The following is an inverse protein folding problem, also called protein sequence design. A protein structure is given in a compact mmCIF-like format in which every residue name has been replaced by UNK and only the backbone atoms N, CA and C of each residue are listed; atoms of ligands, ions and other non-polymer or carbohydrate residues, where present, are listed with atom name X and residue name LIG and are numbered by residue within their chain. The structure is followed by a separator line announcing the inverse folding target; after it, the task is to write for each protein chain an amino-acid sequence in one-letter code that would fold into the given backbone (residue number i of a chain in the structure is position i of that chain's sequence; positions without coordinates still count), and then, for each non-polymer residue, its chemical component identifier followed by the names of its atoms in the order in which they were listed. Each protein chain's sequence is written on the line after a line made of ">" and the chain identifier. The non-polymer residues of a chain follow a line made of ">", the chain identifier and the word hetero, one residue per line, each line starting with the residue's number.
data_IF_466004889282
#
_entry.id   IF_466004889282
#
_cell.length_a   1.000
_cell.length_b   1.000
_cell.length_c   1.000
_cell.angle_alpha   90.00
_cell.angle_beta   90.00
_cell.angle_gamma   90.00
#
_symmetry.space_group_name_H-M   'P 1'
#
loop_
_entity.id
_entity.type
_entity.pdbx_description
1 polymer ?
#
# COMPACT_ATOMS: atom_id res chain seq x y z
N UNK A 1 39.79 -29.78 -50.70
CA UNK A 1 38.70 -29.49 -50.24
C UNK A 1 39.46 -29.01 -49.16
N UNK A 2 39.20 -27.52 -48.59
CA UNK A 2 39.21 -27.09 -47.20
C UNK A 2 37.98 -25.85 -47.37
N UNK A 3 37.16 -26.67 -46.07
CA UNK A 3 36.19 -25.79 -45.37
C UNK A 3 36.43 -24.57 -44.38
N UNK A 4 35.96 -23.14 -44.70
CA UNK A 4 36.41 -22.84 -43.07
C UNK A 4 35.57 -22.50 -42.73
N UNK A 5 35.41 -22.43 -41.36
CA UNK A 5 34.60 -22.71 -40.29
C UNK A 5 34.60 -21.23 -39.67
N UNK A 6 33.85 -20.23 -39.86
CA UNK A 6 33.02 -18.86 -39.08
C UNK A 6 32.99 -19.40 -37.61
N UNK A 7 33.70 -19.18 -36.67
CA UNK A 7 33.19 -18.93 -35.23
C UNK A 7 32.51 -18.04 -34.87
N UNK A 8 31.07 -16.90 -35.13
CA UNK A 8 30.57 -16.04 -34.54
C UNK A 8 29.96 -16.44 -33.16
N UNK A 9 30.77 -15.35 -32.45
CA UNK A 9 30.69 -15.08 -31.00
C UNK A 9 29.33 -14.41 -30.89
N UNK A 10 28.67 -15.26 -30.18
CA UNK A 10 27.19 -14.62 -29.46
C UNK A 10 27.57 -13.84 -28.31
N UNK A 11 27.30 -12.44 -28.37
CA UNK A 11 27.42 -11.58 -27.11
C UNK A 11 26.23 -11.94 -26.74
N UNK A 12 26.04 -12.24 -25.47
CA UNK A 12 24.71 -12.56 -24.93
C UNK A 12 24.80 -11.06 -23.91
N UNK A 13 24.07 -10.04 -24.04
CA UNK A 13 23.78 -9.12 -23.26
C UNK A 13 23.28 -9.41 -21.66
N UNK A 14 23.62 -9.82 -20.83
CA UNK A 14 23.00 -9.71 -19.55
C UNK A 14 23.01 -8.57 -19.22
N UNK A 15 21.30 -8.19 -19.46
CA UNK A 15 20.66 -6.59 -18.98
C UNK A 15 20.50 -7.27 -17.60
N UNK A 16 21.20 -6.29 -16.86
CA UNK A 16 21.36 -6.24 -15.38
C UNK A 16 19.62 -5.26 -15.17
N UNK A 17 18.55 -5.95 -14.40
CA UNK A 17 17.06 -5.04 -14.31
C UNK A 17 17.76 -4.59 -13.75
N UNK A 18 18.01 -2.55 -13.38
CA UNK A 18 17.93 -2.32 -11.90
C UNK A 18 16.58 -2.06 -11.50
N UNK A 19 16.81 -3.41 -10.13
CA UNK A 19 15.27 -3.30 -9.17
C UNK A 19 15.33 -2.19 -8.52
N UNK A 20 14.36 -1.02 -9.05
CA UNK A 20 14.20 0.15 -7.99
C UNK A 20 14.26 -0.12 -6.75
N UNK A 21 14.84 -0.34 -5.76
CA UNK A 21 14.45 -0.84 -4.42
C UNK A 21 13.03 0.21 -3.97
N UNK A 22 12.59 -0.44 -3.41
CA UNK A 22 10.81 -0.12 -2.59
C UNK A 22 11.69 1.58 -2.26
N UNK A 23 10.89 2.22 -1.86
CA UNK A 23 11.68 3.70 -0.84
C UNK A 23 11.01 3.37 0.43
N UNK A 24 9.67 2.68 0.59
CA UNK A 24 9.05 2.24 1.56
C UNK A 24 8.97 0.87 1.52
N UNK A 25 8.57 0.75 3.40
CA UNK A 25 9.09 -1.06 3.85
C UNK A 25 8.21 -0.78 4.43
N UNK A 26 7.17 -2.00 5.15
CA UNK A 26 5.90 -2.12 5.94
C UNK A 26 6.47 -3.69 6.56
N UNK A 27 6.45 -3.29 7.88
CA UNK A 27 6.26 -4.75 8.75
C UNK A 27 5.65 -4.82 9.66
N UNK A 28 5.31 -6.31 9.96
CA UNK A 28 3.87 -6.38 10.46
C UNK A 28 4.23 -6.90 12.12
N UNK A 29 3.25 -6.35 12.73
CA UNK A 29 3.54 -6.26 14.59
C UNK A 29 2.21 -6.56 14.52
N UNK A 30 2.01 -8.40 15.61
CA UNK A 30 0.89 -8.77 15.86
C UNK A 30 0.87 -8.63 17.56
N UNK A 31 -0.51 -8.24 18.09
CA UNK A 31 -0.84 -7.95 19.31
C UNK A 31 -1.74 -8.96 19.44
N UNK A 32 -1.95 -9.00 21.01
CA UNK A 32 -2.95 -9.91 22.01
C UNK A 32 -4.25 -8.97 21.55
N UNK A 33 -4.72 -7.66 21.49
CA UNK A 33 -5.97 -6.89 21.63
C UNK A 33 -6.53 -6.60 19.89
N UNK A 34 -7.33 -5.88 20.20
CA UNK A 34 -7.96 -5.21 18.77
C UNK A 34 -6.63 -4.47 18.42
N UNK A 35 -6.22 -4.11 17.15
CA UNK A 35 -5.04 -2.97 17.06
C UNK A 35 -6.27 -2.07 15.64
N UNK A 36 -7.71 -1.38 16.30
CA UNK A 36 -7.93 -0.66 15.62
C UNK A 36 -7.60 0.33 15.96
N UNK A 37 -6.70 1.37 15.13
CA UNK A 37 -5.65 2.41 16.08
C UNK A 37 -6.19 3.56 15.19
N UNK A 38 -7.31 3.57 14.28
CA UNK A 38 -7.39 4.96 13.69
C UNK A 38 -8.83 5.40 13.94
N UNK A 39 -9.32 6.53 14.39
CA UNK A 39 -10.43 6.87 14.53
C UNK A 39 -11.29 7.09 12.84
N UNK A 40 -12.73 7.48 13.01
CA UNK A 40 -13.10 7.91 11.71
C UNK A 40 -12.49 8.72 10.94
N UNK A 41 -12.48 8.01 9.34
CA UNK A 41 -11.49 8.79 8.47
C UNK A 41 -12.34 9.11 7.55
N UNK A 42 -11.84 10.32 6.67
CA UNK A 42 -12.51 10.99 5.73
C UNK A 42 -12.46 10.07 4.28
N UNK A 43 -13.15 9.99 3.11
CA UNK A 43 -13.21 9.48 1.78
C UNK A 43 -13.56 10.57 0.92
N UNK A 44 -12.73 10.50 -0.07
CA UNK A 44 -13.01 11.13 -1.21
C UNK A 44 -12.61 10.13 -2.02
N UNK A 45 -14.11 10.13 -3.67
CA UNK A 45 -13.77 9.52 -4.09
C UNK A 45 -12.91 9.28 -5.60
N UNK A 46 -12.19 8.30 -6.08
CA UNK A 46 -11.36 8.11 -7.25
C UNK A 46 -11.69 7.20 -8.03
N UNK A 47 -12.74 6.74 -7.67
CA UNK A 47 -13.39 5.51 -8.97
C UNK A 47 -13.32 6.22 -10.00
N UNK A 48 -12.74 5.63 -10.88
CA UNK A 48 -12.64 5.44 -12.69
C UNK A 48 -12.40 4.37 -13.68
N UNK A 49 -11.98 4.47 -14.76
CA UNK A 49 -12.35 3.04 -15.79
C UNK A 49 -10.71 2.50 -15.67
N UNK A 50 -9.51 3.32 -14.69
CA UNK A 50 -8.14 2.88 -14.35
C UNK A 50 -8.14 2.08 -13.24
N UNK A 51 -9.40 2.55 -12.21
CA UNK A 51 -9.11 1.71 -10.61
C UNK A 51 -9.50 0.76 -10.63
N UNK A 52 -9.02 0.12 -9.51
CA UNK A 52 -9.21 -1.44 -9.50
C UNK A 52 -10.25 -2.09 -9.04
N UNK A 53 -10.25 -3.47 -10.11
CA UNK A 53 -11.11 -4.53 -9.53
C UNK A 53 -12.34 -4.67 -8.20
N UNK A 54 -13.48 -4.26 -7.71
CA UNK A 54 -13.93 -4.71 -6.37
C UNK A 54 -13.71 -6.18 -6.48
N UNK A 55 -13.75 -7.06 -6.85
CA UNK A 55 -13.46 -8.53 -6.75
C UNK A 55 -11.82 -8.64 -5.93
N UNK A 56 -11.26 -7.84 -7.13
CA UNK A 56 -9.91 -8.05 -6.02
C UNK A 56 -9.67 -7.34 -4.98
N UNK A 57 -10.11 -5.97 -4.96
CA UNK A 57 -10.22 -5.69 -3.49
C UNK A 57 -10.75 -6.14 -2.50
N UNK A 58 -11.67 -7.04 -2.64
CA UNK A 58 -12.69 -7.75 -1.74
C UNK A 58 -11.50 -9.51 -1.29
N UNK A 59 -10.75 -9.55 -2.23
CA UNK A 59 -10.11 -10.90 -1.72
C UNK A 59 -8.74 -10.24 -0.88
N UNK A 60 -8.51 -8.87 -1.71
CA UNK A 60 -7.18 -8.10 -0.66
C UNK A 60 -7.54 -8.29 0.44
N UNK A 61 -9.53 -7.95 0.96
CA UNK A 61 -9.73 -7.40 2.23
C UNK A 61 -9.68 -8.87 3.03
N UNK A 62 -10.19 -10.04 2.01
CA UNK A 62 -10.49 -11.50 2.88
C UNK A 62 -8.71 -11.98 3.22
N UNK A 63 -7.49 -11.68 2.58
CA UNK A 63 -6.11 -11.75 3.56
C UNK A 63 -6.23 -11.40 4.53
N UNK A 64 -6.48 -10.06 4.23
CA UNK A 64 -5.85 -8.64 5.40
C UNK A 64 -6.61 -9.49 6.45
N UNK A 65 -8.03 -10.16 6.63
CA UNK A 65 -8.86 -10.41 7.74
C UNK A 65 -7.87 -11.72 8.51
N UNK A 66 -7.49 -12.49 7.94
CA UNK A 66 -6.65 -13.35 8.27
C UNK A 66 -5.67 -13.33 9.51
N UNK A 67 -4.92 -12.06 9.47
CA UNK A 67 -4.32 -11.52 9.92
C UNK A 67 -4.70 -10.59 11.57
N UNK A 68 -5.74 -11.03 11.67
CA UNK A 68 -6.44 -10.54 13.07
C UNK A 68 -5.65 -9.99 14.20
N UNK A 69 -5.54 -8.50 14.71
CA UNK A 69 -4.96 -8.09 15.96
C UNK A 69 -3.60 -7.68 15.33
N UNK A 70 -3.16 -7.04 14.06
CA UNK A 70 -2.16 -6.53 13.49
C UNK A 70 -2.11 -5.31 13.32
N UNK A 71 -1.08 -4.62 13.62
CA UNK A 71 -0.19 -2.95 13.13
C UNK A 71 0.71 -3.39 12.13
N UNK A 72 0.02 -2.52 10.86
CA UNK A 72 1.41 -2.30 9.66
C UNK A 72 2.15 -1.10 9.97
N UNK A 73 3.38 -1.18 10.56
CA UNK A 73 4.64 -0.22 10.49
C UNK A 73 5.09 0.30 9.07
N UNK A 74 5.14 1.29 8.66
CA UNK A 74 5.62 2.15 7.66
C UNK A 74 6.95 3.05 7.38
N UNK A 75 7.80 2.87 6.83
CA UNK A 75 9.15 3.90 7.18
C UNK A 75 9.39 3.98 6.20
N UNK A 76 10.59 5.28 5.34
CA UNK A 76 11.25 5.07 4.61
C UNK A 76 10.93 6.26 3.54
N UNK A 77 10.20 7.58 4.45
CA UNK A 77 10.22 8.35 3.61
C UNK A 77 10.92 9.81 4.43
N UNK A 78 11.70 10.72 3.45
CA UNK A 78 12.36 11.35 4.13
C UNK A 78 12.24 12.71 3.27
N UNK A 79 12.39 14.04 4.32
CA UNK A 79 11.70 15.32 4.09
C UNK A 79 12.64 16.05 2.83
N UNK A 80 13.69 15.49 2.46
CA UNK A 80 14.96 16.04 1.85
C UNK A 80 14.54 15.50 0.43
N UNK A 81 13.78 14.20 0.18
CA UNK A 81 13.49 13.31 -1.28
C UNK A 81 12.39 14.03 -1.40
N UNK A 82 11.54 13.80 -2.39
CA UNK A 82 10.47 14.11 -2.85
C UNK A 82 9.49 12.98 -3.03
N UNK A 83 9.72 11.77 -2.01
CA UNK A 83 8.73 10.71 -1.95
C UNK A 83 8.05 10.71 -0.82
N UNK A 84 7.76 11.71 0.12
CA UNK A 84 6.16 12.09 0.86
C UNK A 84 4.90 11.48 0.54
N UNK A 85 5.05 11.69 -1.17
CA UNK A 85 3.68 11.00 -1.87
C UNK A 85 3.54 10.04 -2.26
N UNK A 86 4.64 9.22 -2.03
CA UNK A 86 4.61 7.98 -2.14
C UNK A 86 3.90 6.79 -1.07
N UNK A 87 3.04 6.03 -1.83
CA UNK A 87 2.47 5.36 -0.34
C UNK A 87 2.93 3.94 -0.22
N UNK A 88 3.51 4.24 1.31
CA UNK A 88 4.19 2.61 1.64
C UNK A 88 3.00 1.46 1.44
N UNK A 89 3.15 0.63 0.16
CA UNK A 89 2.01 -0.72 -0.16
C UNK A 89 1.73 -1.96 1.15
N UNK A 90 0.98 -1.80 2.11
CA UNK A 90 0.28 -2.56 2.78
C UNK A 90 0.40 -3.67 1.82
N UNK A 91 -0.15 -4.08 1.31
CA UNK A 91 -0.67 -5.21 0.27
C UNK A 91 -1.26 -4.83 -0.76
N UNK A 92 -0.86 -5.89 -2.17
CA UNK A 92 -1.44 -5.71 -3.63
C UNK A 92 -2.34 -7.23 -3.79
N UNK A 93 -3.53 -7.43 -4.61
CA UNK A 93 -4.30 -8.13 -4.66
C UNK A 93 -4.58 -8.49 -6.06
N UNK A 94 -4.04 -8.76 -7.31
CA UNK A 94 -4.19 -8.59 -8.69
C UNK A 94 -4.37 -6.82 -9.00
N UNK A 95 -5.30 -6.00 -9.39
CA UNK A 95 -5.30 -4.87 -10.00
C UNK A 95 -5.73 -3.95 -8.37
N UNK A 96 -6.11 -4.78 -7.38
CA UNK A 96 -6.16 -3.89 -6.04
C UNK A 96 -5.03 -3.78 -5.19
N UNK A 97 -4.37 -2.26 -4.80
CA UNK A 97 -3.90 -2.05 -3.69
C UNK A 97 -4.35 -1.48 -2.69
N UNK A 98 -3.99 -1.21 -1.34
CA UNK A 98 -3.83 -0.61 -0.55
C UNK A 98 -2.50 0.15 0.19
N UNK A 99 -2.30 1.56 0.46
CA UNK A 99 -1.06 2.11 0.81
C UNK A 99 -1.35 2.72 2.01
N UNK A 100 -0.48 3.61 2.70
CA UNK A 100 -0.62 4.84 3.51
C UNK A 100 0.60 5.34 3.46
N UNK A 101 0.59 7.08 3.68
CA UNK A 101 1.83 7.45 4.11
C UNK A 101 1.38 8.44 5.07
N UNK A 102 2.70 9.31 5.63
CA UNK A 102 2.34 10.01 6.99
C UNK A 102 1.96 11.40 5.87
N UNK A 103 1.63 12.54 6.94
CA UNK A 103 0.63 14.10 5.53
C UNK A 103 1.80 15.01 6.33
N UNK A 104 3.30 14.91 7.29
CA UNK A 104 3.90 15.73 7.87
C UNK A 104 5.43 15.29 6.96
N UNK A 105 6.16 16.23 6.56
CA UNK A 105 7.33 15.98 6.20
C UNK A 105 8.77 15.54 7.04
N UNK A 106 8.28 15.32 8.08
CA UNK A 106 9.46 15.27 9.37
C UNK A 106 9.11 13.95 10.17
N UNK A 107 7.66 12.97 9.75
CA UNK A 107 7.12 11.69 9.88
C UNK A 107 8.30 10.79 8.72
N UNK A 108 9.26 10.15 9.76
CA UNK A 108 9.90 9.17 8.74
C UNK A 108 9.63 7.94 9.25
N UNK A 109 8.41 7.39 10.03
CA UNK A 109 7.32 6.42 10.10
C UNK A 109 6.20 6.60 10.66
N UNK A 110 5.55 5.74 10.18
CA UNK A 110 4.34 6.24 10.72
C UNK A 110 3.46 4.34 10.79
N UNK A 111 1.92 4.09 11.03
CA UNK A 111 1.50 2.86 11.29
C UNK A 111 -0.30 2.90 11.29
N UNK A 112 -0.76 1.90 10.83
CA UNK A 112 -2.51 1.46 10.46
C UNK A 112 -2.50 0.37 11.48
N UNK A 113 -3.94 0.21 11.72
CA UNK A 113 -3.96 -1.27 12.22
C UNK A 113 -4.65 -1.75 11.00
N UNK A 114 -4.57 -3.44 10.57
CA UNK A 114 -5.49 -3.92 10.08
C UNK A 114 -6.87 -4.00 9.78
N UNK A 115 -7.47 -3.42 10.92
CA UNK A 115 -8.80 -3.30 11.27
C UNK A 115 -9.24 -2.26 10.37
N UNK A 116 -8.08 -0.93 10.37
CA UNK A 116 -8.95 0.54 10.40
C UNK A 116 -8.57 -0.05 8.92
N UNK A 117 -7.48 -0.32 8.08
CA UNK A 117 -7.49 -0.93 6.46
C UNK A 117 -8.70 -1.88 6.26
N UNK A 118 -9.31 -2.29 6.50
CA UNK A 118 -10.09 -3.24 6.13
C UNK A 118 -11.36 -2.31 6.06
N UNK A 119 -11.92 -1.38 6.77
CA UNK A 119 -13.03 -0.54 6.89
C UNK A 119 -12.89 0.44 6.15
N UNK A 120 -11.14 0.80 6.13
CA UNK A 120 -11.65 1.76 5.05
C UNK A 120 -11.36 1.14 3.32
N UNK A 121 -11.61 -0.39 3.22
CA UNK A 121 -11.63 -0.42 1.67
C UNK A 121 -13.08 -1.00 1.77
N UNK A 122 -13.87 -1.43 2.96
CA UNK A 122 -15.13 -2.13 2.79
C UNK A 122 -16.29 -0.76 2.56
N UNK A 123 -16.05 -0.17 3.53
CA UNK A 123 -17.00 1.30 3.47
C UNK A 123 -16.30 2.29 2.04
N UNK A 124 -15.47 1.89 1.20
CA UNK A 124 -15.02 2.44 -0.11
C UNK A 124 -15.85 1.93 -1.07
N UNK A 125 -15.96 0.48 -0.88
CA UNK A 125 -16.34 -0.38 -1.89
C UNK A 125 -17.99 -0.10 -1.58
N UNK A 126 -18.49 0.52 -0.20
CA UNK A 126 -19.89 0.61 -0.26
C UNK A 126 -20.53 1.98 -0.51
N UNK A 127 -19.30 2.71 -0.40
CA UNK A 127 -19.70 4.38 -1.18
C UNK A 127 -19.50 4.67 -2.34
N UNK A 128 -18.37 4.17 -3.19
CA UNK A 128 -17.90 4.60 -4.21
C UNK A 128 -17.68 3.25 -5.18
N UNK A 129 -18.33 2.25 -4.89
CA UNK A 129 -18.21 1.35 -5.77
C UNK A 129 -19.06 1.18 -6.97
N UNK A 130 -18.62 1.44 -8.44
CA UNK A 130 -19.15 1.50 -9.76
C UNK A 130 -18.59 0.99 -11.05
N UNK A 131 -19.36 0.01 -11.64
CA UNK A 131 -19.21 -0.11 -12.74
C UNK A 131 -17.43 -1.41 -12.04
N UNK A 132 -18.15 -2.20 -11.37
CA UNK A 132 -17.15 -3.13 -10.95
C UNK A 132 -16.10 -2.59 -10.49
N UNK A 133 -15.09 -1.49 -10.53
CA UNK A 133 -14.39 -0.91 -10.01
C UNK A 133 -14.54 -0.07 -8.63
N UNK A 134 -13.81 0.36 -7.88
CA UNK A 134 -13.52 1.56 -6.58
C UNK A 134 -12.12 1.79 -6.59
N UNK A 135 -12.30 3.13 -6.62
CA UNK A 135 -10.67 4.24 -6.28
C UNK A 135 -11.16 4.82 -5.54
N UNK A 136 -10.42 5.11 -3.80
CA UNK A 136 -10.42 6.28 -2.96
C UNK A 136 -9.05 6.60 -2.20
N UNK A 137 -9.59 8.10 -2.05
CA UNK A 137 -8.37 8.46 -0.82
C UNK A 137 -8.67 9.04 0.25
N UNK A 138 -8.49 8.85 1.33
CA UNK A 138 -8.89 9.34 2.55
C UNK A 138 -8.03 9.58 3.56
N UNK A 139 -7.97 10.27 4.78
CA UNK A 139 -7.25 10.23 6.02
C UNK A 139 -7.67 9.48 7.00
N UNK A 140 -6.83 8.97 7.93
CA UNK A 140 -7.06 8.20 9.19
C UNK A 140 -6.40 9.15 10.33
N UNK A 141 -7.11 9.51 11.20
CA UNK A 141 -6.53 10.04 12.79
C UNK A 141 -6.07 8.91 13.53
N UNK A 142 -4.77 8.61 13.48
CA UNK A 142 -4.45 7.65 14.33
C UNK A 142 -3.95 7.50 15.88
N UNK A 143 -3.94 6.82 16.43
CA UNK A 143 -3.01 6.56 17.64
C UNK A 143 -1.89 5.78 17.62
N UNK A 144 -0.91 5.85 18.75
CA UNK A 144 0.04 4.82 18.82
C UNK A 144 -0.69 3.62 18.94
N UNK A 145 0.81 2.69 18.82
CA UNK A 145 0.29 1.32 19.28
C UNK A 145 0.51 0.96 21.04
N UNK A 146 0.60 1.78 21.43
CA UNK A 146 1.03 1.63 22.91
C UNK A 146 -0.03 2.09 23.74
N UNK A 147 0.13 1.56 24.90
CA UNK A 147 -1.09 1.61 26.03
C UNK A 147 -1.87 3.02 26.01
N UNK A 148 -1.07 3.81 26.04
CA UNK A 148 -1.63 5.13 26.26
C UNK A 148 -2.59 5.71 25.05
N UNK A 149 -2.04 5.32 23.96
CA UNK A 149 -3.16 6.03 22.52
C UNK A 149 -2.51 6.73 21.83
N UNK A 150 -0.86 7.77 22.14
CA UNK A 150 -1.08 9.36 21.96
C UNK A 150 -1.22 9.31 20.42
N UNK A 151 -1.89 10.72 20.30
CA UNK A 151 -1.83 10.74 18.18
C UNK A 151 -0.63 10.67 17.65
N UNK A 152 -0.46 10.76 16.72
CA UNK A 152 0.72 10.27 15.98
C UNK A 152 0.58 11.03 14.67
N UNK A 153 -0.49 11.79 14.60
CA UNK A 153 -0.80 12.53 13.21
C UNK A 153 -1.80 12.15 12.81
N UNK A 154 -2.22 12.59 11.21
CA UNK A 154 -3.06 12.39 10.49
C UNK A 154 -2.36 11.29 9.48
N UNK A 155 -3.14 10.11 8.74
CA UNK A 155 -2.00 9.00 7.91
C UNK A 155 -2.93 9.37 6.72
N UNK A 156 -2.43 9.66 5.43
CA UNK A 156 -3.06 9.82 4.32
C UNK A 156 -3.35 8.01 3.25
N UNK A 157 -4.24 7.07 3.16
CA UNK A 157 -4.57 6.36 2.39
C UNK A 157 -4.97 6.44 1.23
N UNK A 158 -4.89 5.02 0.40
CA UNK A 158 -5.33 4.70 -0.65
C UNK A 158 -6.02 3.38 -1.35
N UNK A 159 -7.08 3.61 -1.75
CA UNK A 159 -7.15 2.47 -2.79
C UNK A 159 -6.91 2.31 -3.91
N UNK A 160 -5.71 1.65 -4.80
CA UNK A 160 -5.97 1.88 -6.02
C UNK A 160 -5.10 0.64 -7.21
N UNK A 161 -4.61 1.33 -8.27
CA UNK A 161 -4.62 0.56 -8.95
C UNK A 161 -3.10 0.44 -9.30
N UNK A 162 -2.09 0.29 -8.60
CA UNK A 162 -0.67 0.27 -8.66
C UNK A 162 -0.27 0.36 -10.30
N UNK A 163 -1.14 -0.49 -11.65
CA UNK A 163 -0.42 -0.29 -12.51
C UNK A 163 -1.25 0.40 -13.93
N UNK A 164 -2.21 1.24 -13.59
CA UNK A 164 -2.50 1.81 -14.11
C UNK A 164 -2.39 3.46 -14.93
#
# INVERSE_FOLDING_TARGET
>A
MYTQAFIGTLLLASGAVAQRTPVHYTTLAKYRWDMDLCGPTTYTKETNDKAPLISDCKKLIDELAVAKNSVIHASGWNPIAENIDEFAIVRSVGTCSFGFRPTAYDHFYTHVGYTDVIDAMTDAIAKFGENKRVGAIGQFNCVDDQIERNPIGDVVWRVYNPWA
#
